data_IF_881899326115
#
_entry.id   IF_881899326115
#
_cell.length_a   1.000
_cell.length_b   1.000
_cell.length_c   1.000
_cell.angle_alpha   90.00
_cell.angle_beta   90.00
_cell.angle_gamma   90.00
#
_symmetry.space_group_name_H-M   'P 1'
#
loop_
_entity.id
_entity.type
_entity.pdbx_description
1 polymer ?
#
# COMPACT_ATOMS: atom_id res chain seq x y z
N UNK A 1 -10.50 -9.18 -13.94
CA UNK A 1 -9.35 -9.56 -14.04
C UNK A 1 -8.76 -10.02 -13.03
N UNK A 2 -7.96 -11.25 -12.57
CA UNK A 2 -7.32 -12.03 -11.62
C UNK A 2 -6.05 -10.85 -11.23
N UNK A 3 -6.24 -10.29 -10.26
CA UNK A 3 -5.14 -9.57 -9.95
C UNK A 3 -3.83 -9.91 -9.45
N UNK A 4 -3.51 -10.80 -8.91
CA UNK A 4 -2.34 -11.67 -9.27
C UNK A 4 -1.82 -12.20 -11.09
N UNK A 5 -2.82 -12.26 -11.77
CA UNK A 5 -2.30 -12.31 -13.04
C UNK A 5 -1.91 -11.32 -13.80
N UNK A 6 -1.75 -10.14 -13.28
CA UNK A 6 -1.44 -8.60 -13.90
C UNK A 6 0.23 -8.61 -14.23
N UNK A 7 0.30 -8.51 -15.19
CA UNK A 7 1.91 -8.45 -15.69
C UNK A 7 2.76 -7.37 -14.99
N UNK A 8 2.52 -6.16 -14.21
CA UNK A 8 3.39 -5.70 -13.38
C UNK A 8 3.75 -6.23 -12.06
N UNK A 9 2.89 -7.38 -11.52
CA UNK A 9 2.24 -7.80 -10.34
C UNK A 9 3.68 -9.30 -10.49
N UNK A 10 3.34 -10.12 -11.47
CA UNK A 10 4.11 -11.06 -12.12
C UNK A 10 5.66 -10.96 -11.37
N UNK A 11 6.73 -10.08 -11.78
CA UNK A 11 8.00 -10.07 -11.41
C UNK A 11 8.13 -10.04 -9.59
N UNK A 12 7.07 -9.52 -9.16
CA UNK A 12 6.78 -9.92 -7.41
C UNK A 12 6.43 -11.24 -6.80
N UNK A 13 5.50 -11.67 -7.91
CA UNK A 13 5.36 -13.14 -7.48
C UNK A 13 6.44 -14.20 -7.35
N UNK A 14 7.02 -14.22 -8.40
CA UNK A 14 8.44 -14.89 -8.87
C UNK A 14 9.52 -14.77 -7.51
N UNK A 15 9.93 -13.35 -7.60
CA UNK A 15 10.43 -13.60 -5.98
C UNK A 15 9.87 -13.41 -4.94
N UNK A 16 8.72 -13.51 -4.41
CA UNK A 16 8.15 -13.77 -2.74
C UNK A 16 8.29 -14.91 -2.68
N UNK A 17 8.39 -15.58 -1.07
CA UNK A 17 7.80 -16.64 -0.73
C UNK A 17 6.86 -16.86 0.10
N UNK A 18 6.26 -17.83 -0.01
CA UNK A 18 5.15 -17.85 0.58
C UNK A 18 3.80 -16.33 0.38
N UNK A 19 4.23 -15.57 -0.47
CA UNK A 19 3.29 -14.96 -0.81
C UNK A 19 4.05 -13.40 -0.16
N UNK A 20 5.21 -13.35 0.15
CA UNK A 20 5.80 -12.20 1.13
C UNK A 20 7.09 -12.06 0.27
N UNK A 21 7.42 -10.55 0.24
CA UNK A 21 8.29 -10.33 -0.34
C UNK A 21 9.18 -9.08 0.61
N UNK A 22 10.20 -9.34 1.31
CA UNK A 22 10.83 -8.10 2.07
C UNK A 22 12.21 -7.56 1.23
N UNK A 23 11.85 -6.13 0.99
CA UNK A 23 12.98 -5.30 0.98
C UNK A 23 13.74 -4.39 2.14
N UNK A 24 14.87 -4.38 2.00
CA UNK A 24 15.69 -3.54 2.79
C UNK A 24 15.51 -1.97 2.72
N UNK A 25 14.90 -1.50 3.10
CA UNK A 25 15.09 0.09 2.96
C UNK A 25 15.41 1.17 4.42
N UNK A 26 16.80 0.89 3.82
CA UNK A 26 17.81 1.80 5.13
C UNK A 26 17.84 0.99 6.80
N UNK A 27 17.14 1.81 7.50
CA UNK A 27 16.93 1.56 8.98
C UNK A 27 16.01 0.50 8.99
N UNK A 28 15.27 0.22 7.93
CA UNK A 28 13.59 -0.34 7.99
C UNK A 28 13.11 -1.40 7.19
N UNK A 29 12.11 -1.96 7.00
CA UNK A 29 11.41 -3.43 5.62
C UNK A 29 10.38 -2.72 5.18
N UNK A 30 10.52 -2.69 3.92
CA UNK A 30 9.44 -3.26 2.96
C UNK A 30 8.57 -4.44 3.18
N UNK A 31 7.89 -4.57 3.54
CA UNK A 31 7.34 -6.11 3.24
C UNK A 31 6.06 -5.59 2.01
N UNK A 32 6.36 -6.31 0.50
CA UNK A 32 4.97 -6.50 -0.19
C UNK A 32 4.66 -7.49 0.14
N UNK A 33 3.23 -7.81 0.49
CA UNK A 33 2.10 -8.57 0.96
C UNK A 33 1.27 -8.83 0.02
N UNK A 34 1.82 -10.07 -0.81
CA UNK A 34 0.96 -11.25 -1.81
C UNK A 34 -0.11 -11.69 -1.30
N UNK A 35 -0.47 -12.15 -0.46
CA UNK A 35 -0.97 -13.27 0.42
C UNK A 35 -2.62 -12.88 -0.35
N UNK A 36 -3.25 -13.95 -1.16
CA UNK A 36 -4.79 -13.96 -1.22
C UNK A 36 -5.55 -13.85 -0.52
N UNK A 37 -5.54 -13.98 0.85
CA UNK A 37 -6.38 -13.69 1.59
C UNK A 37 -6.39 -12.24 2.25
N UNK A 38 -4.99 -11.57 2.33
CA UNK A 38 -5.11 -10.43 2.62
C UNK A 38 -5.38 -9.45 1.73
N UNK A 39 -5.22 -9.87 0.38
CA UNK A 39 -5.59 -9.00 -0.78
C UNK A 39 -6.84 -8.85 -0.68
N UNK A 40 -7.59 -10.10 -0.40
CA UNK A 40 -9.17 -10.23 -0.01
C UNK A 40 -9.83 -9.49 0.68
N UNK A 41 -9.23 -9.40 1.64
CA UNK A 41 -9.67 -8.18 3.05
C UNK A 41 -9.60 -6.76 2.76
N UNK A 42 -8.53 -6.27 1.91
CA UNK A 42 -7.93 -5.25 1.47
C UNK A 42 -9.33 -4.56 0.01
N UNK A 43 -9.63 -5.60 -0.63
CA UNK A 43 -10.70 -5.28 -1.64
C UNK A 43 -12.17 -5.52 -1.21
N UNK A 44 -12.40 -6.48 -0.22
CA UNK A 44 -13.73 -6.09 1.04
C UNK A 44 -13.84 -4.73 1.18
N UNK A 45 -12.29 -4.33 1.60
CA UNK A 45 -12.45 -2.94 2.24
C UNK A 45 -12.69 -1.68 1.17
N UNK A 46 -12.14 -2.22 0.13
CA UNK A 46 -12.50 -0.99 -1.29
C UNK A 46 -13.55 -0.69 -1.86
N UNK A 47 -14.09 -2.01 -1.18
CA UNK A 47 -15.63 -1.73 -1.98
C UNK A 47 -16.30 -1.45 -0.82
N UNK A 48 -16.49 -0.86 -0.02
CA UNK A 48 -17.09 0.48 1.00
C UNK A 48 -16.64 1.63 0.31
N UNK A 49 -15.67 1.96 -0.33
CA UNK A 49 -15.15 2.88 -0.31
C UNK A 49 -15.98 3.91 -1.13
N UNK A 50 -16.82 4.91 -1.44
CA UNK A 50 -17.53 5.24 -2.19
C UNK A 50 -16.85 6.40 -3.27
N UNK A 51 -15.78 6.62 -2.96
CA UNK A 51 -14.60 7.62 -3.61
C UNK A 51 -13.76 6.74 -4.47
N UNK A 52 -13.74 7.31 -5.89
CA UNK A 52 -12.15 6.70 -6.62
C UNK A 52 -10.93 7.03 -5.79
N UNK A 53 -10.08 6.17 -5.31
CA UNK A 53 -8.95 5.91 -5.02
C UNK A 53 -8.06 4.69 -5.64
N UNK A 54 -6.61 5.21 -5.31
CA UNK A 54 -5.75 4.18 -5.23
C UNK A 54 -4.66 3.79 -4.52
N UNK A 55 -5.10 4.55 -3.12
CA UNK A 55 -4.32 3.92 -1.73
C UNK A 55 -5.24 4.01 -0.80
N UNK A 56 -4.97 2.89 -0.25
CA UNK A 56 -6.05 2.63 0.64
C UNK A 56 -4.83 2.74 2.28
N UNK A 57 -5.30 3.46 3.55
CA UNK A 57 -4.19 3.94 4.21
C UNK A 57 -4.58 3.44 6.09
N UNK A 58 -4.14 2.39 6.41
CA UNK A 58 -4.15 2.25 8.36
C UNK A 58 -3.75 3.75 9.15
N UNK A 59 -4.75 4.23 9.20
CA UNK A 59 -4.21 5.55 10.04
C UNK A 59 -4.79 5.44 11.51
N UNK A 60 -4.29 6.33 12.21
CA UNK A 60 -4.74 6.07 14.07
C UNK A 60 -6.05 6.96 14.18
N UNK A 61 -6.15 7.45 13.47
CA UNK A 61 -7.58 8.23 13.05
C UNK A 61 -8.06 8.80 12.12
N UNK A 62 -9.71 8.60 12.00
CA UNK A 62 -10.20 8.47 10.82
C UNK A 62 -11.26 9.69 10.50
N UNK A 63 -11.71 10.49 11.74
CA UNK A 63 -12.02 12.12 11.21
C UNK A 63 -11.47 13.18 11.12
N UNK A 64 -9.79 13.22 10.71
CA UNK A 64 -9.25 14.02 10.97
C UNK A 64 -8.53 14.40 9.21
N UNK A 65 -7.98 15.50 9.20
CA UNK A 65 -7.01 15.61 7.83
C UNK A 65 -6.47 14.40 8.37
N UNK A 66 -5.94 14.22 7.16
CA UNK A 66 -4.85 13.19 6.44
C UNK A 66 -3.14 13.52 6.70
N UNK A 67 -3.44 15.06 7.14
CA UNK A 67 -1.99 15.44 7.30
C UNK A 67 -2.09 15.52 9.24
N UNK A 68 -3.30 15.13 9.62
CA UNK A 68 -3.27 15.22 11.29
C UNK A 68 -3.32 13.71 11.76
N UNK A 69 -2.86 12.85 10.86
CA UNK A 69 -2.87 11.32 11.33
C UNK A 69 -1.71 10.71 10.91
N UNK A 70 -1.26 9.72 11.70
CA UNK A 70 -0.06 8.87 11.13
C UNK A 70 -0.25 7.43 10.48
N UNK A 71 -0.35 7.08 9.80
CA UNK A 71 -0.10 5.40 9.96
C UNK A 71 0.44 4.75 10.20
N UNK A 72 -0.43 3.51 10.87
CA UNK A 72 -0.32 2.25 12.20
C UNK A 72 -1.07 0.95 11.68
N UNK A 73 -0.51 -0.07 12.35
CA UNK A 73 -1.35 -1.64 12.38
C UNK A 73 -2.58 -1.40 12.08
N UNK A 74 -2.71 -2.38 11.35
CA UNK A 74 -4.58 -3.06 10.54
C UNK A 74 -5.49 -2.69 12.36
N UNK A 75 -5.21 -3.19 12.97
CA UNK A 75 -6.01 -3.96 13.85
C UNK A 75 -6.59 -2.44 15.02
N UNK A 76 -7.98 -1.92 14.89
CA UNK A 76 -8.17 -1.08 14.87
C UNK A 76 -8.13 0.43 14.17
N UNK A 77 -7.15 0.30 13.58
CA UNK A 77 -7.21 1.92 12.28
C UNK A 77 -7.82 2.21 12.06
N UNK A 78 -8.17 3.21 11.38
CA UNK A 78 -9.16 4.18 10.44
C UNK A 78 -8.81 3.90 8.96
N UNK A 79 -9.20 2.83 8.27
CA UNK A 79 -8.98 3.26 7.09
C UNK A 79 -9.62 4.18 6.05
N UNK A 80 -8.25 5.13 5.35
CA UNK A 80 -8.50 5.65 4.75
C UNK A 80 -7.90 5.58 3.67
N UNK A 81 -9.19 6.23 2.64
CA UNK A 81 -8.69 6.35 1.27
C UNK A 81 -7.99 7.23 0.55
N UNK A 82 -6.89 7.37 -0.25
CA UNK A 82 -6.54 8.24 -1.14
C UNK A 82 -6.73 8.45 -2.60
N UNK A 83 -6.80 9.48 -3.36
CA UNK A 83 -6.21 9.70 -4.93
C UNK A 83 -5.04 10.45 -4.75
N UNK A 84 -4.25 10.31 -5.18
CA UNK A 84 -2.84 10.42 -5.78
C UNK A 84 -2.76 10.53 -6.89
N UNK A 85 -1.51 11.35 -7.61
CA UNK A 85 -1.21 10.90 -8.93
C UNK A 85 0.43 10.78 -9.18
N UNK A 86 0.75 9.24 -9.14
CA UNK A 86 2.24 8.85 -9.45
C UNK A 86 2.66 8.21 -8.13
N UNK A 87 3.83 8.32 -8.54
CA UNK A 87 4.67 7.72 -7.29
C UNK A 87 5.12 8.85 -6.16
N UNK A 88 5.68 9.81 -6.80
CA UNK A 88 6.10 10.93 -6.51
C UNK A 88 5.28 11.70 -5.27
N UNK A 89 4.02 11.55 -5.72
CA UNK A 89 2.43 12.86 -4.45
C UNK A 89 2.37 11.00 -3.76
N UNK A 90 2.14 10.06 -3.95
CA UNK A 90 2.17 9.05 -2.90
C UNK A 90 2.92 8.91 -2.40
N UNK A 91 4.23 9.34 -2.11
CA UNK A 91 5.42 9.07 -1.34
C UNK A 91 5.61 9.81 -0.31
N UNK A 92 5.19 11.73 -1.22
CA UNK A 92 4.97 12.80 -0.06
C UNK A 92 3.82 12.35 0.43
N UNK A 93 2.61 12.10 0.25
CA UNK A 93 1.55 11.55 1.19
C UNK A 93 1.93 10.43 2.41
N UNK A 94 2.98 9.64 1.83
CA UNK A 94 3.56 8.35 3.37
C UNK A 94 4.61 8.98 4.09
N UNK A 95 5.09 10.01 3.87
CA UNK A 95 6.08 10.08 4.91
C UNK A 95 5.50 11.28 5.76
N UNK A 96 4.29 12.20 5.10
CA UNK A 96 3.60 13.06 6.13
C UNK A 96 2.71 12.17 7.08
N UNK A 97 2.61 10.94 6.80
CA UNK A 97 1.90 9.85 7.75
C UNK A 97 2.56 8.99 8.32
N UNK A 98 3.96 9.72 8.58
CA UNK A 98 5.16 9.51 9.98
C UNK A 98 5.99 8.01 8.53
N UNK A 99 5.82 7.55 7.22
CA UNK A 99 6.78 6.17 7.17
C UNK A 99 8.29 7.55 7.23
N UNK A 100 9.23 6.48 7.43
CA UNK A 100 10.48 6.85 6.82
C UNK A 100 11.05 6.94 5.53
N UNK A 101 11.51 8.12 5.35
CA UNK A 101 11.93 8.28 3.98
C UNK A 101 12.49 7.41 3.21
N UNK A 102 13.48 6.14 3.71
CA UNK A 102 13.98 5.24 3.07
C UNK A 102 13.20 4.09 2.90
N UNK A 103 11.88 4.00 3.64
CA UNK A 103 10.90 3.07 3.26
C UNK A 103 9.60 3.12 1.65
N UNK A 104 9.91 5.01 2.34
CA UNK A 104 9.12 6.02 0.98
C UNK A 104 9.78 5.71 -0.77
N UNK A 105 11.06 5.94 -0.46
CA UNK A 105 11.68 5.41 -1.44
C UNK A 105 11.94 4.16 -2.11
N UNK A 106 11.68 3.21 -1.25
CA UNK A 106 11.70 1.51 -1.67
C UNK A 106 10.21 1.32 -1.77
N UNK A 107 8.99 1.91 -1.91
CA UNK A 107 7.73 1.39 -1.66
C UNK A 107 7.50 2.02 -3.26
N UNK A 108 8.19 3.33 -3.42
CA UNK A 108 8.09 3.95 -4.74
C UNK A 108 9.02 3.50 -5.84
N UNK A 109 10.36 2.73 -5.52
CA UNK A 109 10.64 1.59 -6.21
C UNK A 109 10.18 0.02 -6.80
N UNK A 110 9.34 -0.31 -6.09
CA UNK A 110 9.08 -1.49 -5.76
C UNK A 110 7.61 -2.46 -6.03
N UNK A 111 7.11 -0.97 -5.55
CA UNK A 111 5.66 -0.99 -6.08
C UNK A 111 5.27 -0.54 -7.21
N UNK A 112 4.65 -1.52 -7.93
CA UNK A 112 4.69 -1.03 -9.84
C UNK A 112 3.08 -0.61 -9.54
N UNK A 113 3.05 0.52 -10.52
CA UNK A 113 1.78 1.24 -10.87
C UNK A 113 1.61 2.05 -9.66
N UNK A 114 2.15 2.01 -8.60
CA UNK A 114 1.99 3.48 -7.55
C UNK A 114 1.57 4.51 -7.65
N UNK A 115 0.45 4.87 -6.94
CA UNK A 115 -0.44 6.08 -7.46
C UNK A 115 -0.93 6.49 -8.98
N UNK A 116 -1.09 5.31 -9.16
CA UNK A 116 -1.46 4.78 -10.66
C UNK A 116 -2.61 3.67 -11.00
N UNK A 117 -1.91 3.30 -11.93
CA UNK A 117 -3.17 1.78 -12.40
C UNK A 117 -2.93 0.89 -11.15
N UNK A 118 -2.74 0.80 -10.27
CA UNK A 118 -2.30 -0.20 -9.45
C UNK A 118 -2.60 0.14 -7.70
N UNK A 119 -4.37 0.09 -7.00
CA UNK A 119 -4.44 0.73 -6.00
C UNK A 119 -3.56 -0.19 -5.08
N UNK A 120 -2.69 0.46 -4.29
CA UNK A 120 -1.76 0.11 -2.63
C UNK A 120 -2.85 0.08 -1.95
N UNK A 121 -2.79 -0.79 -0.81
CA UNK A 121 -3.00 -0.92 0.40
C UNK A 121 -1.62 -0.43 1.63
N UNK A 122 -1.35 0.60 2.54
CA UNK A 122 -0.15 0.34 3.48
C UNK A 122 -1.18 0.76 4.45
N UNK A 123 -0.27 -0.01 5.64
CA UNK A 123 0.01 -0.14 6.56
C UNK A 123 1.28 -0.34 7.59
N UNK A 124 1.64 0.30 8.57
CA UNK A 124 2.84 0.23 9.61
C UNK A 124 2.84 -0.62 10.42
N UNK A 125 3.50 -2.17 10.92
CA UNK A 125 3.65 -3.00 11.95
C UNK A 125 4.52 -2.23 12.93
N UNK A 126 4.21 -3.20 14.12
CA UNK A 126 4.61 -2.54 15.67
C UNK A 126 6.12 -2.09 15.46
N UNK A 127 7.23 -2.79 14.91
CA UNK A 127 8.07 -2.29 14.90
C UNK A 127 8.68 -1.25 13.35
N UNK A 128 7.92 -0.63 13.00
CA UNK A 128 8.28 0.43 12.27
C UNK A 128 8.04 0.08 10.67
N UNK A 129 7.84 -1.36 10.40
CA UNK A 129 8.27 -2.29 9.28
C UNK A 129 6.94 -1.75 8.37
N UNK A 130 7.54 -0.82 6.98
CA UNK A 130 5.75 -0.64 6.20
C UNK A 130 5.34 -2.05 5.04
N UNK A 131 4.12 -2.18 5.32
CA UNK A 131 3.39 -3.71 4.71
C UNK A 131 2.79 -2.81 3.46
N UNK A 132 2.48 -3.19 2.49
CA UNK A 132 2.38 -3.12 0.79
C UNK A 132 1.83 -4.00 0.28
N UNK A 133 0.31 -3.94 -0.11
CA UNK A 133 -0.55 -4.93 -0.20
C UNK A 133 -1.07 -4.40 -1.86
N UNK A 134 -0.97 -5.11 -2.81
CA UNK A 134 -1.36 -4.76 -4.24
C UNK A 134 -3.08 -4.94 -3.67
N UNK A 135 -4.32 -3.88 -4.11
CA UNK A 135 -5.38 -4.36 -3.78
C UNK A 135 -6.59 -4.39 -5.21
N UNK A 136 -6.62 -3.61 -6.47
CA UNK A 136 -6.97 -3.60 -7.12
C UNK A 136 -5.79 -2.99 -8.37
N UNK A 137 -6.26 -3.68 -9.79
CA UNK A 137 -5.02 -3.10 -11.03
C UNK A 137 -6.31 -2.47 -12.22
N UNK A 138 -6.48 -1.15 -12.51
CA UNK A 138 -6.84 -0.75 -13.50
C UNK A 138 -6.34 -1.86 -14.90
N UNK A 139 -7.45 -1.80 -15.99
CA UNK A 139 -6.91 -2.51 -17.08
C UNK A 139 -5.75 -1.58 -18.00
N UNK A 140 -5.39 -2.59 -18.71
CA UNK A 140 -4.18 -1.68 -19.67
C UNK A 140 -4.86 -1.65 -20.61
N UNK A 141 -5.14 -0.49 -21.29
CA UNK A 141 -5.67 0.32 -22.37
C UNK A 141 -5.88 -0.19 -23.74
#
# INVERSE_FOLDING_TARGET
MDLLSDPDLLPLLERSTEGELEIHGGIGRLRIDLKPDDIRLWQDTLVTISTPCNLLLACEKGEVDLEATLLTWVVGAAIRAAQVQGADEAGGLLEKLGVDHHLVLAAQQHCPGLGGRITWAFYLERHGWLTATPVAAMPHG
#
